data_IF_880331219705
#
_entry.id   IF_880331219705
#
_cell.length_a   1.000
_cell.length_b   1.000
_cell.length_c   1.000
_cell.angle_alpha   90.00
_cell.angle_beta   90.00
_cell.angle_gamma   90.00
#
_symmetry.space_group_name_H-M   'P 1'
#
loop_
_entity.id
_entity.type
_entity.pdbx_description
1 polymer ?
#
# COMPACT_ATOMS: atom_id res chain seq x y z
N UNK A 1 19.59 -29.14 -6.19
CA UNK A 1 18.75 -27.88 -6.39
C UNK A 1 17.36 -28.56 -6.38
N UNK A 2 17.22 -28.11 -8.07
CA UNK A 2 15.74 -28.09 -8.84
C UNK A 2 14.89 -29.54 -8.13
N UNK A 3 15.31 -30.66 -8.13
CA UNK A 3 14.62 -31.79 -7.09
C UNK A 3 13.92 -31.68 -6.05
N UNK A 4 14.81 -30.95 -4.87
CA UNK A 4 14.74 -30.53 -3.54
C UNK A 4 13.67 -29.49 -3.79
N UNK A 5 13.69 -28.29 -4.81
CA UNK A 5 12.62 -27.60 -5.02
C UNK A 5 11.31 -27.83 -5.69
N UNK A 6 11.03 -28.39 -6.44
CA UNK A 6 10.00 -29.05 -7.11
C UNK A 6 9.23 -30.26 -5.89
N UNK A 7 9.66 -30.97 -4.99
CA UNK A 7 9.43 -31.62 -3.78
C UNK A 7 8.86 -31.26 -2.88
N UNK A 8 9.43 -29.94 -2.36
CA UNK A 8 8.75 -28.64 -1.61
C UNK A 8 7.76 -28.48 -2.21
N UNK A 9 7.88 -27.78 -3.18
CA UNK A 9 7.27 -26.71 -4.17
C UNK A 9 5.32 -28.10 -4.21
N UNK A 10 5.67 -29.37 -4.44
CA UNK A 10 4.23 -30.24 -4.40
C UNK A 10 4.42 -30.34 -2.98
N UNK A 11 4.55 -30.44 -2.57
CA UNK A 11 4.13 -30.57 -1.00
C UNK A 11 3.74 -29.56 -0.32
N UNK A 12 4.08 -28.49 -0.50
CA UNK A 12 2.69 -26.90 -0.14
C UNK A 12 1.77 -27.08 -1.42
N UNK A 13 2.41 -27.53 -2.65
CA UNK A 13 0.77 -27.29 -3.20
C UNK A 13 -0.20 -28.48 -2.83
N UNK A 14 -0.03 -29.60 -2.56
CA UNK A 14 -0.99 -30.33 -2.08
C UNK A 14 -1.80 -30.05 -0.62
N UNK A 15 -1.13 -29.02 0.42
CA UNK A 15 -1.66 -28.09 1.55
C UNK A 15 -2.54 -27.16 0.83
N UNK A 16 -2.62 -26.26 0.19
CA UNK A 16 -2.79 -25.37 -0.97
C UNK A 16 -4.24 -26.18 -1.66
N UNK A 17 -4.47 -27.23 -2.17
CA UNK A 17 -5.55 -27.69 -2.72
C UNK A 17 -6.18 -28.60 -1.76
N UNK A 18 -5.66 -29.43 -0.66
CA UNK A 18 -6.49 -29.86 0.34
C UNK A 18 -6.62 -29.59 1.75
N UNK A 19 -6.12 -28.04 2.61
CA UNK A 19 -6.70 -27.73 3.52
C UNK A 19 -7.05 -26.11 3.21
N UNK A 20 -8.31 -25.75 3.99
CA UNK A 20 -8.88 -24.80 3.67
C UNK A 20 -8.07 -23.52 4.32
N UNK A 21 -7.03 -23.66 5.37
CA UNK A 21 -6.21 -22.68 6.30
C UNK A 21 -5.09 -22.42 5.27
N UNK A 22 -5.20 -23.24 3.71
CA UNK A 22 -3.62 -22.93 3.48
C UNK A 22 -4.24 -22.58 1.61
N UNK A 23 -3.42 -21.96 1.28
CA UNK A 23 -3.75 -21.18 -0.03
C UNK A 23 -2.83 -19.80 -0.36
N UNK A 24 -3.29 -19.14 -2.14
CA UNK A 24 -2.67 -18.19 -2.40
C UNK A 24 -1.42 -19.06 -3.31
N UNK A 25 -0.60 -18.68 -3.02
CA UNK A 25 1.32 -18.81 -4.23
C UNK A 25 1.78 -19.72 -2.95
N UNK A 26 3.11 -19.92 -3.54
CA UNK A 26 4.66 -20.54 -2.76
C UNK A 26 5.33 -19.90 -3.13
N UNK A 27 6.44 -19.30 -1.90
CA UNK A 27 7.44 -18.89 -1.95
C UNK A 27 8.70 -20.08 -1.46
N UNK A 28 9.67 -20.08 -1.80
CA UNK A 28 10.96 -21.11 -2.11
C UNK A 28 11.90 -19.96 -1.07
N UNK A 29 12.63 -20.39 -0.40
CA UNK A 29 13.87 -19.95 0.03
C UNK A 29 15.20 -21.31 0.05
N UNK A 30 16.18 -20.56 -0.60
CA UNK A 30 17.09 -21.55 -0.62
C UNK A 30 18.73 -21.66 -0.17
N UNK A 31 18.65 -22.19 0.65
CA UNK A 31 20.23 -21.98 1.59
C UNK A 31 21.05 -22.86 1.38
N UNK A 32 21.83 -22.20 0.42
CA UNK A 32 23.27 -23.39 0.35
C UNK A 32 24.56 -22.92 0.83
N UNK A 33 25.74 -23.69 1.11
CA UNK A 33 26.97 -23.43 1.81
C UNK A 33 27.52 -21.72 1.23
N UNK A 34 27.01 -21.25 0.13
CA UNK A 34 27.64 -19.89 -0.35
C UNK A 34 26.98 -18.84 -0.13
N UNK A 35 25.64 -18.99 -0.08
CA UNK A 35 24.76 -17.72 0.48
C UNK A 35 23.16 -18.63 0.50
N UNK A 36 22.65 -17.12 0.16
CA UNK A 36 20.73 -17.42 0.50
C UNK A 36 20.11 -17.23 -0.51
N UNK A 37 19.16 -17.72 -1.17
CA UNK A 37 18.79 -16.81 -2.11
C UNK A 37 17.11 -17.22 -2.06
N UNK A 38 16.16 -16.30 -2.24
CA UNK A 38 14.66 -16.45 -2.28
C UNK A 38 14.18 -15.64 -2.94
N UNK A 39 12.80 -17.03 -3.71
CA UNK A 39 12.59 -17.32 -4.52
C UNK A 39 11.35 -16.44 -4.20
N UNK A 40 10.58 -15.62 -4.06
CA UNK A 40 9.54 -15.26 -4.39
C UNK A 40 8.29 -14.98 -5.29
N UNK A 41 7.03 -15.35 -4.83
CA UNK A 41 5.94 -15.80 -5.97
C UNK A 41 6.85 -16.99 -6.89
N UNK A 42 7.21 -17.97 -6.54
CA UNK A 42 8.29 -19.00 -7.37
C UNK A 42 6.39 -20.12 -8.04
N UNK A 43 5.87 -20.45 -7.54
CA UNK A 43 4.21 -20.54 -8.05
C UNK A 43 3.28 -19.57 -7.77
N UNK A 44 2.72 -19.14 -8.22
CA UNK A 44 1.35 -18.32 -8.45
C UNK A 44 0.58 -19.37 -8.85
N UNK A 45 -0.81 -19.71 -7.90
CA UNK A 45 -2.20 -20.38 -8.46
C UNK A 45 -3.07 -18.77 -8.96
N UNK A 46 -3.68 -19.05 -10.48
CA UNK A 46 -4.07 -17.77 -11.15
C UNK A 46 -5.41 -17.66 -10.55
N UNK A 47 -5.94 -16.22 -10.30
CA UNK A 47 -7.18 -15.95 -9.94
C UNK A 47 -7.87 -15.75 -11.23
N UNK A 48 -9.34 -16.46 -11.26
CA UNK A 48 -9.90 -16.00 -12.68
C UNK A 48 -10.46 -14.58 -12.65
N UNK A 49 -10.10 -14.08 -14.26
CA UNK A 49 -10.83 -12.77 -14.26
C UNK A 49 -12.40 -12.51 -13.70
N UNK A 50 -12.64 -11.13 -13.43
CA UNK A 50 -13.56 -11.21 -12.57
C UNK A 50 -14.60 -10.76 -13.91
N UNK A 51 -16.04 -12.12 -14.29
CA UNK A 51 -16.58 -11.63 -14.91
C UNK A 51 -17.49 -9.88 -15.32
N UNK A 52 -17.61 -9.07 -13.95
CA UNK A 52 -17.70 -8.21 -14.62
C UNK A 52 -17.06 -6.95 -14.04
N UNK A 53 -16.72 -5.68 -14.92
CA UNK A 53 -16.37 -4.67 -13.97
C UNK A 53 -16.99 -3.69 -12.83
N UNK A 54 -17.12 -3.77 -12.07
CA UNK A 54 -17.09 -3.11 -10.60
C UNK A 54 -16.58 -1.56 -10.84
N UNK A 55 -16.57 -0.85 -11.85
CA UNK A 55 -16.09 0.44 -11.65
C UNK A 55 -17.13 0.82 -11.19
N UNK A 56 -17.80 2.06 -9.94
CA UNK A 56 -18.66 3.05 -10.49
C UNK A 56 -18.57 3.98 -11.05
N UNK A 57 -19.99 4.61 -11.50
CA UNK A 57 -19.90 5.91 -12.18
C UNK A 57 -19.47 6.81 -11.23
N UNK A 58 -19.05 7.75 -11.83
CA UNK A 58 -18.31 9.10 -11.27
C UNK A 58 -20.01 9.77 -10.74
N UNK A 59 -19.99 10.21 -8.92
CA UNK A 59 -20.98 11.03 -8.33
C UNK A 59 -22.40 9.57 -7.79
N UNK A 60 -21.39 8.31 -7.90
CA UNK A 60 -22.45 7.34 -7.23
C UNK A 60 -22.97 7.51 -5.76
N UNK A 61 -21.85 7.78 -4.76
CA UNK A 61 -21.74 7.70 -3.68
C UNK A 61 -21.97 9.48 -3.16
N UNK A 62 -23.23 9.55 -2.62
CA UNK A 62 -23.71 10.68 -1.81
C UNK A 62 -22.56 11.32 -0.67
N UNK A 63 -22.38 12.80 -1.09
CA UNK A 63 -21.16 12.95 0.38
C UNK A 63 -22.21 14.35 0.87
N UNK A 64 -22.03 14.50 1.99
CA UNK A 64 -22.76 16.01 2.55
C UNK A 64 -21.65 16.98 3.02
N UNK A 65 -20.41 16.78 3.04
CA UNK A 65 -19.65 17.50 2.77
C UNK A 65 -17.88 17.19 2.17
N UNK A 66 -17.19 18.14 1.61
CA UNK A 66 -16.29 18.28 0.62
C UNK A 66 -15.50 19.09 1.42
N UNK A 67 -13.60 18.80 1.91
CA UNK A 67 -12.87 19.86 2.45
C UNK A 67 -11.56 19.23 1.86
N UNK A 68 -10.98 20.46 1.13
CA UNK A 68 -9.84 20.41 0.45
C UNK A 68 -8.57 20.42 1.56
N UNK A 69 -7.54 19.36 1.70
CA UNK A 69 -6.91 19.29 2.77
C UNK A 69 -5.33 20.45 2.70
N UNK A 70 -5.02 21.16 2.65
CA UNK A 70 -3.50 22.01 2.20
C UNK A 70 -2.94 20.89 3.25
N UNK A 71 -1.78 20.30 2.98
CA UNK A 71 -0.80 19.31 3.62
C UNK A 71 0.37 19.79 3.39
N UNK A 72 0.88 21.04 3.35
CA UNK A 72 1.63 22.04 3.05
C UNK A 72 2.23 22.64 4.34
N UNK A 73 3.20 22.30 5.36
CA UNK A 73 3.80 22.44 6.50
C UNK A 73 4.73 23.80 5.34
N UNK A 74 3.90 24.95 6.44
CA UNK A 74 4.89 26.45 6.50
C UNK A 74 6.05 25.85 7.53
N UNK A 75 7.38 25.75 7.31
CA UNK A 75 7.98 26.00 8.25
C UNK A 75 8.53 27.14 8.54
N UNK A 76 8.10 28.63 9.69
CA UNK A 76 9.16 29.29 9.44
C UNK A 76 10.23 29.23 10.30
N UNK A 77 11.31 29.36 9.34
CA UNK A 77 12.84 29.02 9.67
C UNK A 77 13.08 30.36 10.40
N UNK A 78 13.01 31.04 11.73
CA UNK A 78 13.37 31.68 13.10
C UNK A 78 15.34 31.60 12.91
N UNK A 79 15.83 32.91 13.24
CA UNK A 79 17.28 32.68 13.17
C UNK A 79 16.98 32.62 14.92
N UNK A 80 17.78 32.37 15.41
CA UNK A 80 17.72 31.64 17.03
C UNK A 80 18.33 33.23 17.59
N UNK A 81 17.45 33.86 18.03
CA UNK A 81 17.31 34.97 18.94
C UNK A 81 16.81 36.38 19.05
N UNK A 82 15.99 36.32 17.47
CA UNK A 82 15.03 37.07 17.02
C UNK A 82 13.33 36.80 17.55
N UNK A 83 12.83 37.63 18.64
CA UNK A 83 11.86 37.74 19.42
C UNK A 83 10.69 38.75 18.09
N UNK A 84 9.89 37.68 18.14
CA UNK A 84 8.86 39.18 17.11
C UNK A 84 8.23 39.73 17.79
N UNK A 85 8.02 41.01 17.50
CA UNK A 85 7.03 42.42 18.37
C UNK A 85 5.78 41.73 17.96
N UNK A 86 5.17 41.71 18.86
CA UNK A 86 3.53 41.22 18.50
C UNK A 86 2.33 41.97 17.79
N UNK A 87 2.07 41.11 16.80
CA UNK A 87 1.42 41.46 15.30
C UNK A 87 0.14 41.28 16.36
N UNK A 88 -1.20 42.31 16.16
CA UNK A 88 -2.30 42.26 16.48
C UNK A 88 -3.18 41.03 15.55
N UNK A 89 -3.52 40.15 16.00
CA UNK A 89 -4.39 39.29 15.28
C UNK A 89 -5.77 39.82 14.93
N UNK A 90 -5.59 40.25 13.55
CA UNK A 90 -6.76 40.12 13.08
C UNK A 90 -7.78 39.34 12.32
N UNK A 91 -9.14 39.00 12.40
CA UNK A 91 -9.80 37.95 12.25
C UNK A 91 -9.61 37.69 11.33
N UNK A 92 -10.14 36.16 10.79
CA UNK A 92 -10.02 35.11 10.27
C UNK A 92 -10.65 35.56 8.57
N UNK A 93 -9.73 35.51 7.48
CA UNK A 93 -10.21 35.31 6.63
C UNK A 93 -10.00 34.13 5.77
N UNK A 94 -11.44 33.57 5.75
CA UNK A 94 -11.85 32.51 4.82
C UNK A 94 -11.41 32.83 3.29
N UNK A 95 -10.61 33.15 2.47
CA UNK A 95 -10.19 32.84 1.41
C UNK A 95 -10.55 31.82 0.53
N UNK A 96 -12.05 31.72 -0.15
CA UNK A 96 -11.94 30.86 -0.92
C UNK A 96 -11.68 31.03 -2.46
N UNK A 97 -10.32 30.80 -2.89
CA UNK A 97 -9.93 30.75 -4.14
C UNK A 97 -10.42 29.79 -5.26
N UNK A 98 -11.24 30.64 -6.13
CA UNK A 98 -11.45 29.98 -6.84
C UNK A 98 -10.88 30.55 -8.17
N UNK A 99 -9.83 29.67 -9.12
CA UNK A 99 -9.12 30.29 -9.40
C UNK A 99 -8.65 29.19 -10.72
#
# INVERSE_FOLDING_TARGET
RDEAIALVTAAIESGIYNDLGSGSNVDVCIIEKQGTEMLRNYRVLAREAKEQRYGFRRGTTAYTKEEIFSMIQKQDVFDVGARPGATTTAAGAEAMDTS
#
